data_IF_269446891001
#
_entry.id   IF_269446891001
#
_cell.length_a   1.000
_cell.length_b   1.000
_cell.length_c   1.000
_cell.angle_alpha   90.00
_cell.angle_beta   90.00
_cell.angle_gamma   90.00
#
_symmetry.space_group_name_H-M   'P 1'
#
loop_
_entity.id
_entity.type
_entity.pdbx_description
1 polymer ?
#
# COMPACT_ATOMS: atom_id res chain seq x y z
N UNK A 1 -35.09 23.67 38.54
CA UNK A 1 -34.34 23.19 39.50
C UNK A 1 -34.18 21.73 39.01
N UNK A 2 -33.21 21.01 38.49
CA UNK A 2 -33.21 19.50 37.97
C UNK A 2 -33.91 18.25 38.85
N UNK A 3 -34.81 17.65 38.79
CA UNK A 3 -35.37 16.71 39.78
C UNK A 3 -34.38 15.34 39.65
N UNK A 4 -34.60 14.99 41.08
CA UNK A 4 -33.39 14.01 41.32
C UNK A 4 -33.70 12.76 40.63
N UNK A 5 -34.80 12.44 40.06
CA UNK A 5 -34.99 11.18 39.55
C UNK A 5 -35.39 11.51 38.04
N UNK A 6 -35.14 12.35 37.59
CA UNK A 6 -35.20 12.78 36.12
C UNK A 6 -33.74 12.58 35.38
N UNK A 7 -33.48 11.75 34.80
CA UNK A 7 -32.29 11.18 34.11
C UNK A 7 -32.66 11.66 32.66
N UNK A 8 -31.88 12.66 32.40
CA UNK A 8 -32.30 13.29 31.09
C UNK A 8 -31.68 12.36 30.09
N UNK A 9 -32.52 11.99 29.25
CA UNK A 9 -32.60 11.10 27.54
C UNK A 9 -31.50 11.30 27.27
N UNK A 10 -31.02 12.11 27.44
CA UNK A 10 -29.36 12.29 26.20
C UNK A 10 -28.31 11.42 26.67
N UNK A 11 -28.76 10.99 28.09
CA UNK A 11 -27.52 10.47 28.85
C UNK A 11 -28.12 8.81 28.41
N UNK A 12 -29.02 8.40 28.33
CA UNK A 12 -29.34 7.08 28.93
C UNK A 12 -28.61 6.47 27.90
N UNK A 13 -27.34 5.60 27.78
CA UNK A 13 -26.85 4.70 27.41
C UNK A 13 -27.64 3.48 27.16
N UNK A 14 -28.18 3.42 26.43
CA UNK A 14 -29.35 2.08 26.07
C UNK A 14 -28.27 0.63 25.94
N UNK A 15 -28.39 -0.08 26.41
CA UNK A 15 -27.81 -1.09 26.07
C UNK A 15 -28.87 -1.73 24.79
N UNK A 16 -27.88 -1.86 23.47
CA UNK A 16 -28.66 -2.14 22.68
C UNK A 16 -27.49 -3.66 22.42
N UNK A 17 -28.56 -4.90 22.10
CA UNK A 17 -28.12 -6.47 21.64
C UNK A 17 -27.49 -6.33 20.72
N UNK A 18 -27.44 -5.89 19.33
CA UNK A 18 -27.33 -5.22 18.02
C UNK A 18 -25.49 -5.34 18.28
N UNK A 19 -24.67 -5.06 19.33
CA UNK A 19 -23.21 -4.75 19.95
C UNK A 19 -22.81 -4.08 19.17
N UNK A 20 -23.20 -2.77 18.03
CA UNK A 20 -22.67 -1.89 17.11
C UNK A 20 -22.20 -0.81 17.75
N UNK A 21 -20.98 -0.43 17.37
CA UNK A 21 -20.31 0.76 17.27
C UNK A 21 -20.78 2.17 16.94
N UNK A 22 -22.09 2.26 17.62
CA UNK A 22 -22.66 3.67 17.05
C UNK A 22 -21.70 5.09 17.73
N UNK A 23 -21.61 5.50 16.64
CA UNK A 23 -20.70 7.00 16.58
C UNK A 23 -18.78 7.14 16.70
N UNK A 24 -18.66 5.56 16.62
CA UNK A 24 -17.11 5.09 16.83
C UNK A 24 -16.38 5.23 17.84
N UNK A 25 -17.33 5.80 19.22
CA UNK A 25 -16.95 5.60 20.69
C UNK A 25 -16.01 4.62 21.13
N UNK A 26 -16.21 3.26 20.85
CA UNK A 26 -15.27 1.99 20.72
C UNK A 26 -14.16 1.91 19.80
N UNK A 27 -13.23 1.82 20.01
CA UNK A 27 -12.14 1.62 19.60
C UNK A 27 -12.42 0.25 18.77
N UNK A 28 -11.94 -0.02 17.12
CA UNK A 28 -12.32 -1.31 16.53
C UNK A 28 -10.93 -0.90 15.58
N UNK A 29 -10.41 -2.19 15.35
CA UNK A 29 -9.56 -2.81 14.63
C UNK A 29 -9.53 -3.65 13.94
N UNK A 30 -9.70 -3.61 12.47
CA UNK A 30 -9.84 -4.72 11.58
C UNK A 30 -8.14 -4.65 10.80
N UNK A 31 -8.58 -6.15 10.93
CA UNK A 31 -6.92 -6.64 10.07
C UNK A 31 -7.64 -6.19 8.35
N UNK A 32 -6.40 -6.09 7.90
CA UNK A 32 -6.52 -5.60 6.15
C UNK A 32 -5.16 -5.74 5.74
N UNK A 33 -4.55 -6.94 6.13
CA UNK A 33 -3.16 -7.37 5.20
C UNK A 33 -3.97 -8.09 4.12
N UNK A 34 -4.93 -8.98 4.10
CA UNK A 34 -5.08 -10.08 2.90
C UNK A 34 -5.71 -9.21 1.90
N UNK A 35 -6.81 -7.94 2.35
CA UNK A 35 -7.40 -6.75 1.37
C UNK A 35 -5.71 -6.54 0.68
N UNK A 36 -4.78 -5.86 1.45
CA UNK A 36 -3.78 -4.83 0.90
C UNK A 36 -2.80 -5.88 0.14
N UNK A 37 -2.73 -7.85 0.02
CA UNK A 37 -2.34 -8.03 -1.21
C UNK A 37 -2.77 -8.45 -2.01
N UNK A 38 -4.46 -8.56 -2.36
CA UNK A 38 -5.00 -8.30 -3.25
C UNK A 38 -4.70 -7.07 -4.12
N UNK A 39 -4.88 -6.08 -3.27
CA UNK A 39 -5.52 -4.91 -4.19
C UNK A 39 -3.66 -4.25 -4.63
N UNK A 40 -2.82 -4.58 -4.09
CA UNK A 40 -1.06 -4.58 -4.85
C UNK A 40 -1.09 -5.14 -5.71
N UNK A 41 -1.56 -6.90 -5.97
CA UNK A 41 -1.51 -7.68 -6.66
C UNK A 41 -2.12 -6.99 -7.87
N UNK A 42 -3.36 -6.12 -7.82
CA UNK A 42 -3.85 -5.33 -9.16
C UNK A 42 -3.16 -3.85 -9.57
N UNK A 43 -3.00 -3.48 -8.79
CA UNK A 43 -2.03 -2.02 -8.98
C UNK A 43 -1.13 -1.99 -9.50
N UNK A 44 0.14 -2.80 -8.77
CA UNK A 44 1.30 -2.56 -9.19
C UNK A 44 1.35 -2.98 -10.83
N UNK A 45 0.74 -4.33 -11.34
CA UNK A 45 1.27 -4.30 -12.31
C UNK A 45 0.45 -3.99 -13.67
N UNK A 46 -1.08 -3.03 -13.28
CA UNK A 46 -1.69 -2.38 -14.15
C UNK A 46 -0.60 -1.03 -14.45
N UNK A 47 0.36 -0.75 -13.49
CA UNK A 47 1.12 1.04 -14.08
C UNK A 47 1.45 0.53 -15.29
N UNK A 48 1.17 1.72 -16.11
CA UNK A 48 1.89 1.41 -17.89
C UNK A 48 2.86 1.51 -17.77
N UNK A 49 3.76 1.15 -18.66
CA UNK A 49 4.81 0.81 -19.14
C UNK A 49 5.49 1.76 -19.58
N UNK A 50 7.30 2.42 -19.13
CA UNK A 50 7.46 3.56 -19.55
C UNK A 50 7.68 3.33 -20.73
N UNK A 51 7.75 4.87 -21.73
CA UNK A 51 7.79 4.87 -22.87
C UNK A 51 9.09 4.38 -23.83
N UNK A 52 10.42 4.39 -22.87
CA UNK A 52 11.64 3.94 -23.21
C UNK A 52 11.38 2.86 -22.79
N UNK A 53 12.09 1.67 -23.58
CA UNK A 53 12.70 0.21 -23.45
C UNK A 53 11.37 -0.76 -22.87
N UNK A 54 9.97 -0.27 -22.95
CA UNK A 54 8.66 -0.84 -22.18
C UNK A 54 8.63 -1.47 -21.21
N UNK A 55 9.20 -0.96 -19.92
CA UNK A 55 9.72 -1.42 -18.64
C UNK A 55 8.20 -1.48 -17.87
N UNK A 56 8.18 -2.41 -17.36
CA UNK A 56 6.75 -2.57 -16.76
C UNK A 56 7.11 -3.18 -15.46
N UNK A 57 6.41 -3.60 -14.65
CA UNK A 57 5.68 -4.58 -12.93
C UNK A 57 5.10 -5.68 -14.33
N UNK A 58 5.68 -6.51 -13.78
CA UNK A 58 4.89 -7.71 -13.89
C UNK A 58 3.67 -8.89 -13.42
N UNK A 59 4.28 -9.30 -12.17
CA UNK A 59 3.88 -9.57 -11.00
C UNK A 59 4.28 -8.91 -9.90
N UNK A 60 3.67 -8.98 -8.64
CA UNK A 60 3.84 -8.90 -7.29
C UNK A 60 4.17 -10.24 -6.56
N UNK A 61 5.25 -11.07 -6.37
CA UNK A 61 5.72 -11.82 -6.06
C UNK A 61 5.13 -12.35 -4.30
N UNK A 62 5.86 -11.53 -3.19
CA UNK A 62 5.58 -11.65 -1.77
C UNK A 62 5.40 -10.24 -1.32
N UNK A 63 4.15 -10.17 -0.35
CA UNK A 63 3.75 -8.94 0.28
C UNK A 63 3.55 -9.44 2.15
N UNK A 64 4.95 -8.53 2.89
CA UNK A 64 5.30 -9.27 4.04
C UNK A 64 5.18 -7.96 5.04
N UNK A 65 4.35 -7.99 5.90
CA UNK A 65 4.09 -7.06 7.13
C UNK A 65 2.98 -7.07 7.73
N UNK A 66 2.31 -5.90 8.10
CA UNK A 66 1.12 -5.78 8.71
C UNK A 66 0.65 -4.51 7.94
N UNK A 67 -1.00 -4.80 7.97
CA UNK A 67 -2.00 -3.99 7.59
C UNK A 67 -3.08 -4.00 8.27
N UNK A 68 -3.54 -2.91 8.95
CA UNK A 68 -4.74 -2.74 9.95
C UNK A 68 -5.53 -1.37 9.19
N UNK A 69 -7.14 -1.31 9.71
CA UNK A 69 -7.72 0.12 9.90
C UNK A 69 -7.95 0.39 11.25
N UNK A 70 -8.16 1.37 12.03
CA UNK A 70 -8.74 1.42 13.22
C UNK A 70 -9.24 2.71 13.37
N UNK A 71 -10.04 2.53 13.90
CA UNK A 71 -11.68 3.63 14.14
C UNK A 71 -11.49 4.14 15.47
N UNK A 72 -11.24 5.83 15.60
CA UNK A 72 -11.13 6.21 16.93
C UNK A 72 -12.22 7.58 16.79
N UNK A 73 -12.37 7.63 18.01
CA UNK A 73 -13.20 9.21 18.49
C UNK A 73 -13.73 9.95 17.20
N UNK A 74 -15.21 9.57 16.88
CA UNK A 74 -16.07 10.04 15.71
C UNK A 74 -15.75 9.61 14.29
N UNK A 75 -15.86 8.03 14.69
CA UNK A 75 -15.41 8.10 12.91
C UNK A 75 -14.27 8.41 12.46
N UNK A 76 -13.43 8.39 13.40
CA UNK A 76 -11.88 8.70 12.15
C UNK A 76 -11.35 7.31 12.34
N UNK A 77 -11.10 7.12 10.95
CA UNK A 77 -10.56 5.80 10.59
C UNK A 77 -8.73 6.24 10.03
N UNK A 78 -7.95 5.09 10.63
CA UNK A 78 -6.49 5.51 10.65
C UNK A 78 -5.73 4.20 9.90
N UNK A 79 -4.91 4.43 8.57
CA UNK A 79 -4.60 3.18 8.26
C UNK A 79 -3.42 3.20 8.77
N UNK A 80 -2.71 1.77 9.27
CA UNK A 80 -1.77 1.42 9.59
C UNK A 80 -1.19 0.38 9.27
N UNK A 81 -0.20 0.58 8.89
CA UNK A 81 0.50 -0.26 8.15
C UNK A 81 2.02 -0.38 8.13
N UNK A 82 2.62 -1.73 7.95
CA UNK A 82 4.28 -1.77 8.08
C UNK A 82 4.51 -3.11 6.67
N UNK A 83 5.11 -2.78 5.58
CA UNK A 83 4.77 -3.58 4.62
C UNK A 83 6.15 -3.47 3.25
N UNK A 84 6.74 -5.12 3.60
CA UNK A 84 7.64 -4.88 2.75
C UNK A 84 7.43 -5.43 1.36
N UNK A 85 7.44 -5.10 0.01
CA UNK A 85 6.56 -5.86 -1.14
C UNK A 85 8.00 -6.31 -1.74
N UNK A 86 7.66 -7.03 -2.64
CA UNK A 86 8.80 -7.41 -3.70
C UNK A 86 7.91 -8.52 -5.15
N UNK A 87 8.56 -7.63 -6.08
CA UNK A 87 7.52 -7.46 -7.07
C UNK A 87 8.70 -8.12 -8.48
N UNK A 88 8.01 -8.86 -9.27
CA UNK A 88 8.98 -8.51 -10.41
C UNK A 88 8.90 -7.85 -11.37
N UNK A 89 9.86 -7.31 -12.28
CA UNK A 89 9.99 -6.36 -13.71
C UNK A 89 10.70 -7.18 -14.84
N UNK A 90 9.93 -6.41 -15.76
CA UNK A 90 10.71 -6.86 -17.04
C UNK A 90 10.59 -5.86 -17.80
N UNK A 91 11.52 -5.40 -18.88
CA UNK A 91 11.60 -4.51 -19.99
C UNK A 91 12.42 -5.16 -21.23
N UNK A 92 11.81 -4.06 -22.24
CA UNK A 92 12.17 -4.88 -23.59
C UNK A 92 12.49 -3.61 -24.25
N UNK A 93 13.71 -3.48 -25.05
CA UNK A 93 14.87 -2.65 -25.57
C UNK A 93 13.38 -2.54 -26.87
N UNK A 94 12.93 -1.34 -28.18
CA UNK A 94 12.09 -1.23 -29.13
C UNK A 94 12.99 -2.21 -30.11
N UNK A 95 13.79 -1.92 -29.98
CA UNK A 95 15.21 -2.46 -31.69
C UNK A 95 15.52 -3.89 -31.07
N UNK A 96 15.81 -4.42 -29.91
CA UNK A 96 16.14 -5.60 -29.62
C UNK A 96 14.69 -6.88 -28.74
N UNK A 97 15.10 -8.02 -29.34
CA UNK A 97 14.45 -9.01 -28.94
C UNK A 97 14.65 -9.52 -27.31
N UNK A 98 15.47 -8.69 -26.84
CA UNK A 98 15.98 -9.24 -25.82
C UNK A 98 15.62 -8.82 -24.14
N UNK A 99 14.79 -9.83 -23.27
CA UNK A 99 13.92 -9.09 -22.47
C UNK A 99 14.65 -9.14 -21.10
N UNK A 100 14.73 -8.22 -20.76
CA UNK A 100 15.89 -7.90 -19.21
C UNK A 100 14.68 -7.84 -17.96
N UNK A 101 15.31 -8.86 -17.11
CA UNK A 101 14.13 -9.44 -16.08
C UNK A 101 15.27 -9.46 -14.42
N UNK A 102 14.06 -8.97 -13.59
CA UNK A 102 14.53 -8.71 -12.98
C UNK A 102 13.80 -8.35 -11.19
N UNK A 103 14.15 -8.74 -10.14
CA UNK A 103 13.26 -8.13 -8.96
C UNK A 103 13.65 -6.53 -8.37
N UNK A 104 12.17 -6.04 -7.94
CA UNK A 104 12.37 -4.97 -7.45
C UNK A 104 11.67 -4.84 -5.84
N UNK A 105 12.63 -4.48 -5.31
CA UNK A 105 12.27 -4.86 -3.23
C UNK A 105 11.68 -3.58 -3.11
N UNK A 106 10.52 -3.02 -2.40
CA UNK A 106 10.32 -1.58 -1.66
C UNK A 106 10.47 -2.39 -0.55
N UNK A 107 10.98 -1.54 0.52
CA UNK A 107 10.95 -1.13 1.99
C UNK A 107 11.01 -0.30 2.23
N UNK A 108 10.51 -0.36 3.95
CA UNK A 108 10.17 0.81 4.57
C UNK A 108 8.88 1.37 4.06
N UNK A 109 7.52 0.68 3.62
CA UNK A 109 6.36 1.17 2.92
C UNK A 109 5.70 0.94 4.66
N UNK A 110 5.16 2.36 5.17
CA UNK A 110 4.78 2.30 6.54
C UNK A 110 3.90 3.19 6.94
N UNK A 111 2.79 3.01 7.72
CA UNK A 111 1.99 4.42 8.52
C UNK A 111 3.12 5.74 8.46
N UNK A 112 4.10 5.35 9.29
CA UNK A 112 5.16 6.62 9.87
C UNK A 112 5.99 7.18 8.74
N UNK A 113 6.25 5.86 7.41
CA UNK A 113 7.30 6.76 7.07
C UNK A 113 6.64 7.42 5.57
N UNK A 114 7.94 8.55 5.21
CA UNK A 114 7.00 9.25 3.87
C UNK A 114 7.67 8.51 2.94
N UNK A 115 7.37 9.27 1.91
CA UNK A 115 7.14 8.64 0.08
C UNK A 115 9.00 8.72 -0.28
N UNK A 116 9.53 9.65 0.79
CA UNK A 116 10.93 9.76 0.34
C UNK A 116 11.74 8.95 0.80
N UNK A 117 11.42 8.12 1.77
CA UNK A 117 12.23 7.39 2.61
C UNK A 117 12.16 6.25 2.04
N UNK A 118 10.87 6.05 1.41
CA UNK A 118 10.63 4.43 0.73
C UNK A 118 12.07 3.76 0.25
N UNK A 119 12.64 2.89 0.28
CA UNK A 119 13.95 2.39 -0.37
C UNK A 119 13.60 1.09 -1.14
N UNK A 120 13.48 1.61 -2.47
CA UNK A 120 13.60 0.65 -3.85
C UNK A 120 15.10 0.17 -4.01
N UNK A 121 15.24 -0.97 -3.74
CA UNK A 121 16.02 -1.96 -4.46
C UNK A 121 15.75 -2.46 -5.27
N UNK A 122 16.76 -2.73 -6.67
CA UNK A 122 16.67 -2.74 -7.93
C UNK A 122 17.91 -4.39 -8.46
N UNK A 123 17.12 -5.37 -8.71
CA UNK A 123 18.24 -6.90 -9.38
C UNK A 123 18.21 -6.66 -10.35
N UNK A 124 18.64 -7.14 -11.35
CA UNK A 124 18.47 -7.62 -12.63
C UNK A 124 19.16 -9.17 -12.91
N UNK A 125 18.63 -10.01 -13.13
CA UNK A 125 18.90 -11.27 -14.19
C UNK A 125 19.85 -11.09 -14.85
N UNK A 126 20.70 -10.07 -15.09
CA UNK A 126 21.39 -9.48 -16.75
C UNK A 126 22.71 -10.96 -16.71
N UNK A 127 22.98 -11.42 -17.89
CA UNK A 127 24.03 -12.36 -17.62
C UNK A 127 25.00 -10.87 -18.74
N UNK A 128 24.44 -10.08 -19.46
CA UNK A 128 25.45 -9.32 -20.49
C UNK A 128 26.09 -8.28 -19.94
N UNK A 129 27.07 -7.73 -20.23
CA UNK A 129 28.29 -6.99 -20.14
C UNK A 129 27.30 -5.01 -20.36
N UNK A 130 26.35 -5.40 -19.88
CA UNK A 130 25.82 -3.90 -19.51
C UNK A 130 25.85 -3.36 -18.24
N UNK A 131 26.20 -2.40 -18.20
CA UNK A 131 26.80 -1.50 -16.52
C UNK A 131 25.70 -1.32 -16.18
N UNK A 132 25.29 -2.27 -14.82
CA UNK A 132 24.16 -2.71 -14.16
C UNK A 132 23.94 -1.46 -13.51
N UNK A 133 24.75 -0.74 -13.16
CA UNK A 133 24.67 0.32 -11.99
C UNK A 133 24.05 1.48 -12.50
N UNK A 134 23.88 1.77 -13.95
CA UNK A 134 22.98 3.18 -14.55
C UNK A 134 22.00 2.54 -15.04
N UNK A 135 21.81 1.19 -15.38
CA UNK A 135 20.60 0.39 -15.59
C UNK A 135 19.45 0.33 -14.50
N UNK A 136 19.82 -0.11 -12.90
CA UNK A 136 18.94 -0.05 -12.09
C UNK A 136 18.64 1.43 -11.55
N UNK A 137 19.60 2.57 -11.60
CA UNK A 137 19.00 3.99 -11.42
C UNK A 137 18.22 4.39 -12.28
N UNK A 138 18.19 3.87 -13.93
CA UNK A 138 16.97 4.26 -14.97
C UNK A 138 15.93 3.59 -14.46
N UNK A 139 16.00 2.59 -14.15
CA UNK A 139 14.47 1.85 -13.58
C UNK A 139 13.94 2.01 -12.49
N UNK A 140 15.06 2.27 -11.03
CA UNK A 140 14.40 2.95 -10.19
C UNK A 140 13.76 4.23 -10.60
N UNK A 141 14.53 5.50 -11.00
CA UNK A 141 13.98 6.98 -11.01
C UNK A 141 12.64 6.62 -12.21
N UNK A 142 12.58 5.95 -13.41
CA UNK A 142 11.10 5.51 -13.65
C UNK A 142 10.14 5.26 -13.03
N UNK A 143 10.18 4.12 -12.34
CA UNK A 143 9.33 3.05 -11.77
C UNK A 143 8.63 4.03 -10.25
N UNK A 144 9.32 4.61 -9.77
CA UNK A 144 9.50 5.14 -8.21
C UNK A 144 8.34 6.42 -7.77
N UNK A 145 7.95 7.18 -8.74
CA UNK A 145 7.22 8.14 -8.84
C UNK A 145 5.66 7.01 -9.24
N UNK A 146 5.64 6.42 -10.13
CA UNK A 146 4.52 5.88 -10.36
C UNK A 146 4.24 5.04 -9.34
N UNK A 147 4.94 3.59 -8.74
CA UNK A 147 4.97 3.06 -7.41
C UNK A 147 4.30 3.98 -6.41
N UNK A 148 4.65 4.78 -6.34
CA UNK A 148 4.26 5.51 -4.97
C UNK A 148 3.04 6.68 -5.34
N UNK A 149 2.62 6.67 -6.47
CA UNK A 149 1.25 7.03 -6.53
C UNK A 149 0.43 5.87 -6.55
N UNK A 150 0.79 4.58 -7.23
CA UNK A 150 -0.70 3.28 -6.44
C UNK A 150 -0.02 3.06 -5.22
N UNK A 151 1.06 3.53 -4.49
CA UNK A 151 0.70 2.96 -3.44
C UNK A 151 -0.12 4.06 -2.43
N UNK A 152 -0.18 5.59 -2.48
CA UNK A 152 -0.54 6.56 -2.15
C UNK A 152 -2.44 6.28 -2.17
N UNK A 153 -2.58 5.55 -3.35
CA UNK A 153 -3.95 5.20 -3.90
C UNK A 153 -4.70 4.15 -3.31
N UNK A 154 -3.79 3.30 -3.22
CA UNK A 154 -3.80 1.72 -1.90
C UNK A 154 -4.62 2.49 -0.49
N UNK A 155 -3.80 3.28 0.21
CA UNK A 155 -3.52 3.68 1.34
C UNK A 155 -4.91 4.58 1.44
N UNK A 156 -5.12 5.27 0.56
CA UNK A 156 -6.81 6.06 0.33
C UNK A 156 -7.81 4.96 0.30
N UNK A 157 -7.88 4.00 -0.17
CA UNK A 157 -8.93 3.00 -0.83
C UNK A 157 -9.15 2.15 0.96
N UNK A 158 -7.79 1.83 1.47
CA UNK A 158 -8.00 0.91 2.37
C UNK A 158 -8.14 1.88 3.78
N UNK A 159 -8.53 3.45 4.02
CA UNK A 159 -8.86 4.39 4.87
C UNK A 159 -10.87 4.30 4.65
N UNK A 160 -10.90 3.84 3.44
CA UNK A 160 -12.32 3.83 3.30
C UNK A 160 -12.82 2.73 3.62
N UNK A 161 -12.46 1.45 3.83
CA UNK A 161 -12.87 0.62 4.10
C UNK A 161 -13.40 -0.18 5.28
#
# INVERSE_FOLDING_TARGET
>A
MAKWDERDPRWLVQHRDDGKNVNGWHWEEKNRLEWTKQRLRELLPAIPAAETGNLRISEVTDVVGEAMTSTRKGNKKLAIYDVKITMKWEAQAEDDAEQYKGTLQLDDFASHSEPEEYIVTVTADATGEVDKRELYKGIAESLRPQIIDALQQLVQEMVEL
#
